data_IF_602080049184
#
_entry.id   IF_602080049184
#
_cell.length_a   1.000
_cell.length_b   1.000
_cell.length_c   1.000
_cell.angle_alpha   90.00
_cell.angle_beta   90.00
_cell.angle_gamma   90.00
#
_symmetry.space_group_name_H-M   'P 1'
#
loop_
_entity.id
_entity.type
_entity.pdbx_description
1 polymer ?
#
# COMPACT_ATOMS: atom_id res chain seq x y z
N UNK A 1 8.90 11.63 -10.45
CA UNK A 1 7.75 11.16 -10.76
C UNK A 1 8.23 10.71 -12.23
N UNK A 2 7.75 11.23 -13.48
CA UNK A 2 7.89 11.50 -14.89
C UNK A 2 8.46 10.05 -15.23
N UNK A 3 9.86 10.27 -14.75
CA UNK A 3 10.94 8.65 -15.04
C UNK A 3 9.91 7.42 -14.73
N UNK A 4 9.08 7.49 -13.78
CA UNK A 4 8.78 6.06 -13.32
C UNK A 4 7.60 5.15 -14.22
N UNK A 5 6.89 6.43 -15.07
CA UNK A 5 5.78 6.34 -16.01
C UNK A 5 6.11 6.26 -17.52
N UNK A 6 7.62 5.72 -17.19
CA UNK A 6 8.20 5.36 -18.95
C UNK A 6 7.41 4.25 -19.64
N UNK A 7 7.10 4.18 -21.02
CA UNK A 7 6.59 2.92 -21.51
C UNK A 7 7.55 2.07 -21.37
N UNK A 8 8.44 2.08 -21.66
CA UNK A 8 9.87 1.25 -21.56
C UNK A 8 10.33 0.81 -20.35
N UNK A 9 9.91 -0.33 -19.81
CA UNK A 9 10.19 -1.08 -18.55
C UNK A 9 11.70 -0.54 -17.86
N UNK A 10 12.61 -0.66 -19.13
CA UNK A 10 14.06 -0.21 -19.31
C UNK A 10 14.15 0.58 -18.42
N UNK A 11 13.50 1.54 -19.07
CA UNK A 11 13.87 3.15 -18.84
C UNK A 11 13.50 3.53 -17.32
N UNK A 12 12.97 2.79 -17.09
CA UNK A 12 12.04 3.14 -15.52
C UNK A 12 13.51 2.92 -14.28
N UNK A 13 13.32 4.28 -13.28
CA UNK A 13 14.34 4.02 -12.20
C UNK A 13 14.10 2.64 -11.56
N UNK A 14 14.83 1.82 -11.23
CA UNK A 14 15.23 1.40 -9.68
C UNK A 14 14.37 1.47 -8.65
N UNK A 15 14.19 0.38 -7.83
CA UNK A 15 13.64 0.67 -6.61
C UNK A 15 14.55 1.50 -5.62
N UNK A 16 15.78 0.55 -5.89
CA UNK A 16 17.26 1.44 -5.42
C UNK A 16 17.50 2.70 -5.61
N UNK A 17 17.67 3.48 -7.12
CA UNK A 17 17.57 4.88 -7.28
C UNK A 17 16.36 5.41 -6.54
N UNK A 18 15.12 5.23 -6.43
CA UNK A 18 14.36 5.84 -5.80
C UNK A 18 14.50 6.17 -4.29
N UNK A 19 14.68 5.27 -4.19
CA UNK A 19 15.17 5.11 -2.32
C UNK A 19 16.30 6.19 -2.36
N UNK A 20 17.33 6.21 -2.62
CA UNK A 20 18.83 7.29 -2.29
C UNK A 20 17.93 8.79 -3.09
N UNK A 21 17.13 8.77 -3.90
CA UNK A 21 16.15 9.85 -4.90
C UNK A 21 15.25 10.63 -3.32
N UNK A 22 14.49 9.87 -3.02
CA UNK A 22 13.69 10.38 -1.56
C UNK A 22 14.51 10.18 -0.54
N UNK A 23 15.30 9.84 0.04
CA UNK A 23 15.92 10.10 1.08
C UNK A 23 16.87 11.17 1.05
N UNK A 24 17.97 11.96 0.05
CA UNK A 24 18.12 13.30 -0.31
C UNK A 24 16.84 14.66 -0.25
N UNK A 25 15.90 13.93 -0.76
CA UNK A 25 14.38 14.90 -0.46
C UNK A 25 14.15 15.04 0.90
N UNK A 26 14.28 13.93 1.77
CA UNK A 26 13.88 14.34 2.84
C UNK A 26 14.63 14.98 3.57
N UNK A 27 15.88 14.54 3.34
CA UNK A 27 16.92 15.68 3.89
C UNK A 27 16.90 16.88 3.56
N UNK A 28 16.22 17.22 2.73
CA UNK A 28 16.54 18.84 1.70
C UNK A 28 15.28 18.95 2.47
N UNK A 29 14.03 18.87 2.55
CA UNK A 29 12.79 19.27 2.73
C UNK A 29 11.75 18.04 4.07
N UNK A 30 12.77 18.71 5.00
CA UNK A 30 12.33 18.26 6.61
C UNK A 30 10.81 17.90 6.50
N UNK A 31 10.26 17.20 6.93
CA UNK A 31 8.75 17.20 7.20
C UNK A 31 8.26 17.40 8.38
N UNK A 32 7.47 18.22 8.63
CA UNK A 32 6.74 18.62 9.57
C UNK A 32 6.34 17.93 10.48
N UNK A 33 6.81 17.46 11.57
CA UNK A 33 6.43 15.76 12.18
C UNK A 33 5.30 16.35 13.56
N UNK A 34 4.82 17.79 13.77
CA UNK A 34 3.91 18.54 14.37
C UNK A 34 2.61 18.52 13.72
N UNK A 35 1.40 17.55 14.33
CA UNK A 35 0.58 17.30 13.40
C UNK A 35 -0.92 18.16 12.71
N UNK A 36 -0.36 19.03 14.05
CA UNK A 36 -1.62 20.64 14.07
C UNK A 36 -0.80 21.41 12.98
N UNK A 37 0.54 20.76 12.76
CA UNK A 37 0.98 22.49 11.59
C UNK A 37 1.32 22.02 10.22
N UNK A 38 0.65 20.70 10.46
CA UNK A 38 0.52 20.18 9.05
C UNK A 38 -1.37 20.20 8.21
N UNK A 39 -1.04 21.08 6.95
CA UNK A 39 -2.06 21.44 6.32
C UNK A 39 -2.74 20.15 6.27
N UNK A 40 -4.25 20.00 6.91
CA UNK A 40 -4.96 18.82 6.89
C UNK A 40 -5.63 18.43 5.02
N UNK A 41 -5.40 17.01 4.62
CA UNK A 41 -6.17 17.23 3.80
C UNK A 41 -7.79 16.54 4.11
N UNK A 42 -8.63 17.76 3.04
CA UNK A 42 -9.94 17.68 3.89
C UNK A 42 -10.50 16.04 3.54
N UNK A 43 -11.11 15.44 4.19
CA UNK A 43 -11.87 14.16 4.32
C UNK A 43 -12.80 14.25 3.27
N UNK A 44 -13.50 15.08 2.68
CA UNK A 44 -14.41 15.05 1.26
C UNK A 44 -13.44 14.17 0.62
N UNK A 45 -14.36 12.83 0.56
CA UNK A 45 -13.94 12.36 -0.46
C UNK A 45 -14.09 13.34 -2.24
N UNK A 46 -13.18 13.34 -2.21
CA UNK A 46 -12.83 14.07 -4.01
C UNK A 46 -13.80 13.40 -5.01
N UNK A 47 -14.48 14.29 -5.61
CA UNK A 47 -15.23 13.72 -6.59
C UNK A 47 -14.80 12.97 -7.65
N UNK A 48 -14.21 11.90 -7.61
CA UNK A 48 -13.34 10.96 -8.97
C UNK A 48 -14.25 11.26 -9.74
N UNK A 49 -13.59 11.95 -10.65
CA UNK A 49 -14.70 12.23 -11.92
C UNK A 49 -13.54 10.95 -12.93
N UNK A 50 -13.64 9.85 -13.00
CA UNK A 50 -13.08 8.65 -13.38
C UNK A 50 -13.46 9.56 -14.74
N UNK A 51 -12.13 8.88 -16.07
CA UNK A 51 -11.82 9.30 -17.36
C UNK A 51 -12.91 8.39 -17.76
N UNK A 52 -14.15 8.27 -18.90
CA UNK A 52 -15.01 7.25 -19.16
C UNK A 52 -14.26 5.98 -19.61
N UNK A 53 -12.85 6.20 -20.57
CA UNK A 53 -12.00 5.33 -21.05
C UNK A 53 -11.37 4.56 -20.54
N UNK A 54 -11.18 4.69 -18.95
CA UNK A 54 -10.35 4.58 -18.17
C UNK A 54 -10.51 2.83 -17.50
N UNK A 55 -9.99 2.08 -17.84
CA UNK A 55 -9.79 0.59 -18.09
C UNK A 55 -10.11 -0.04 -16.91
N UNK A 56 -9.05 0.65 -15.87
CA UNK A 56 -9.54 0.24 -13.90
C UNK A 56 -10.57 1.14 -13.42
N UNK A 57 -11.71 0.56 -13.17
CA UNK A 57 -12.62 1.12 -12.07
C UNK A 57 -12.02 -0.05 -11.32
N UNK A 58 -11.18 0.64 -10.14
CA UNK A 58 -11.33 0.19 -8.77
C UNK A 58 -12.36 0.14 -8.08
N UNK A 59 -13.35 -1.19 -8.32
CA UNK A 59 -14.34 -1.53 -7.46
C UNK A 59 -14.11 -1.92 -6.23
N UNK A 60 -14.85 -1.57 -5.19
CA UNK A 60 -14.73 -2.43 -4.07
C UNK A 60 -14.86 -3.49 -3.98
N UNK A 61 -14.11 -4.20 -3.43
CA UNK A 61 -13.80 -5.83 -4.21
C UNK A 61 -15.24 -6.12 -2.69
N UNK A 62 -16.67 -6.19 -3.03
CA UNK A 62 -17.30 -6.60 -1.97
C UNK A 62 -17.54 -8.25 -2.34
N UNK A 63 -16.29 -8.88 -2.45
CA UNK A 63 -16.22 -10.18 -2.40
C UNK A 63 -15.43 -11.14 -1.23
N UNK A 64 -15.16 -10.17 0.22
CA UNK A 64 -14.90 -10.86 0.79
C UNK A 64 -15.91 -12.31 1.51
N UNK A 65 -16.98 -12.61 1.51
CA UNK A 65 -17.52 -13.64 1.81
C UNK A 65 -17.56 -14.58 1.01
N UNK A 66 -17.06 -14.12 -0.28
CA UNK A 66 -16.88 -15.10 -1.64
C UNK A 66 -15.42 -15.69 -1.56
N UNK A 67 -14.89 -14.89 -1.11
CA UNK A 67 -13.31 -14.85 -0.95
C UNK A 67 -13.26 -16.18 0.42
N UNK A 68 -13.71 -15.88 1.41
CA UNK A 68 -13.93 -16.88 2.47
C UNK A 68 -13.81 -18.05 2.32
N UNK A 69 -15.47 -18.11 1.68
CA UNK A 69 -15.58 -19.50 1.14
C UNK A 69 -14.80 -20.31 0.71
N UNK A 70 -14.20 -19.55 -0.31
CA UNK A 70 -13.55 -20.56 -1.60
C UNK A 70 -12.30 -20.65 -0.55
N UNK A 71 -11.58 -19.93 0.10
CA UNK A 71 -10.78 -20.51 1.09
C UNK A 71 -11.19 -21.10 2.19
N UNK A 72 -12.40 -21.68 2.68
CA UNK A 72 -13.06 -22.47 3.42
C UNK A 72 -13.28 -24.12 2.73
N UNK A 73 -12.90 -23.86 1.04
CA UNK A 73 -13.06 -25.65 0.29
C UNK A 73 -11.65 -26.13 1.56
N UNK A 74 -12.09 -27.18 1.38
CA UNK A 74 -11.12 -28.09 2.12
C UNK A 74 -9.64 -28.49 1.19
N UNK A 75 -10.06 -28.33 -0.16
CA UNK A 75 -8.61 -28.54 -0.81
C UNK A 75 -7.75 -27.53 -1.03
N UNK A 76 -8.42 -26.17 -0.75
CA UNK A 76 -7.44 -24.65 -0.78
C UNK A 76 -6.90 -24.84 0.43
N UNK A 77 -7.56 -24.94 1.75
CA UNK A 77 -7.83 -24.54 3.46
C UNK A 77 -6.02 -25.55 3.76
N UNK A 78 -5.75 -26.60 3.00
CA UNK A 78 -4.43 -27.40 3.20
C UNK A 78 -3.60 -26.76 2.67
N UNK A 79 -3.27 -25.88 1.49
CA UNK A 79 -2.56 -25.23 0.71
C UNK A 79 -1.90 -23.89 1.09
N UNK A 80 -2.88 -23.10 1.86
CA UNK A 80 -2.82 -21.40 2.26
C UNK A 80 -2.46 -21.62 3.94
N UNK A 81 -1.24 -21.46 3.92
CA UNK A 81 -0.86 -21.39 5.46
C UNK A 81 -1.65 -19.77 5.88
N UNK A 82 -2.53 -19.49 6.62
CA UNK A 82 -2.77 -18.16 7.34
C UNK A 82 -1.39 -17.63 8.44
N UNK A 83 -0.96 -17.21 8.30
CA UNK A 83 0.00 -16.91 9.28
C UNK A 83 -0.43 -15.66 10.01
N UNK A 84 -1.74 -15.86 10.97
CA UNK A 84 -1.92 -14.94 11.78
C UNK A 84 -0.42 -14.26 12.54
N UNK A 85 -0.25 -13.31 11.72
CA UNK A 85 0.36 -11.52 13.13
C UNK A 85 -0.19 -11.23 14.02
N UNK A 86 -0.20 -12.79 15.14
CA UNK A 86 -0.70 -12.06 16.37
C UNK A 86 0.74 -11.20 16.67
N UNK A 87 0.29 -10.26 17.05
CA UNK A 87 0.74 -9.13 18.00
C UNK A 87 2.31 -10.09 18.53
N UNK A 88 3.35 -9.71 18.14
CA UNK A 88 4.68 -10.06 19.50
C UNK A 88 4.35 -9.06 20.73
N UNK A 89 3.57 -9.44 21.45
CA UNK A 89 3.47 -9.29 22.47
C UNK A 89 4.66 -9.66 23.23
N UNK A 90 5.43 -8.98 23.79
CA UNK A 90 6.07 -8.55 24.42
C UNK A 90 6.43 -9.66 25.65
N UNK A 91 6.88 -10.66 26.11
CA UNK A 91 6.99 -11.20 27.34
C UNK A 91 7.88 -12.65 27.36
N UNK A 92 9.47 -12.04 27.66
CA UNK A 92 10.22 -12.68 28.07
C UNK A 92 11.16 -12.55 29.16
N UNK A 93 10.31 -12.87 30.41
CA UNK A 93 11.22 -12.14 31.98
C UNK A 93 12.37 -13.57 31.91
N UNK A 94 13.18 -13.14 32.64
CA UNK A 94 14.40 -13.92 32.97
C UNK A 94 14.59 -14.82 32.42
N UNK A 95 16.09 -14.84 32.38
CA UNK A 95 17.01 -15.69 33.36
C UNK A 95 18.29 -14.69 33.03
#
# INVERSE_FOLDING_TARGET
>A
MKRCWNNDPEKRPTANELSNIFLKWSIKYPIEEDKEKRIPIPENEPEIIYHPKSCYTSRKFNYSTKLNEILLQDELSNKIVIIDDKNDDGISKEL
#
